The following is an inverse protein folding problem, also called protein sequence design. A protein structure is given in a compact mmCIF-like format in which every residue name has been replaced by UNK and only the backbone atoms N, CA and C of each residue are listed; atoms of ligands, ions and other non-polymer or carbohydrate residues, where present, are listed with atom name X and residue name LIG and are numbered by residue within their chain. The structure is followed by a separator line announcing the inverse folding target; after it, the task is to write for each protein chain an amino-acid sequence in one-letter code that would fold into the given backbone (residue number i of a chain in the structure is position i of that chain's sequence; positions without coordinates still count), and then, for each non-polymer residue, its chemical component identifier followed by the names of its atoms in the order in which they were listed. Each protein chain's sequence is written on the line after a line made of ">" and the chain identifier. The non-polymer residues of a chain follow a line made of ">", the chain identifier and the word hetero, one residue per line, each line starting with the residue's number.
data_IF_764561019132
#
_entry.id   IF_764561019132
#
_cell.length_a   1.000
_cell.length_b   1.000
_cell.length_c   1.000
_cell.angle_alpha   90.00
_cell.angle_beta   90.00
_cell.angle_gamma   90.00
#
_symmetry.space_group_name_H-M   'P 1'
#
loop_
_entity.id
_entity.type
_entity.pdbx_description
1 polymer ?
#
# COMPACT_ATOMS: atom_id res chain seq x y z
N UNK A 1 13.93 -9.99 47.18
CA UNK A 1 13.03 -9.23 47.40
C UNK A 1 12.15 -10.54 48.15
N UNK A 2 11.87 -10.10 49.51
CA UNK A 2 10.92 -10.95 50.23
C UNK A 2 9.05 -10.85 49.26
N UNK A 3 8.42 -11.66 49.53
CA UNK A 3 7.04 -11.42 48.38
C UNK A 3 6.51 -11.95 49.91
N UNK A 4 5.12 -11.05 49.88
CA UNK A 4 4.06 -10.87 51.25
C UNK A 4 2.75 -11.49 50.22
N UNK A 5 2.50 -12.57 50.59
CA UNK A 5 1.57 -12.97 50.42
C UNK A 5 0.09 -12.45 51.10
N UNK A 6 -0.77 -11.58 50.44
CA UNK A 6 -2.25 -11.11 51.41
C UNK A 6 -3.13 -12.24 50.66
N UNK A 7 -3.56 -12.84 51.86
CA UNK A 7 -5.14 -13.82 52.07
C UNK A 7 -6.26 -12.50 51.79
N UNK A 8 -6.53 -12.21 50.80
CA UNK A 8 -7.70 -11.02 51.07
C UNK A 8 -8.19 -11.92 50.04
N UNK A 9 -9.77 -12.05 49.67
CA UNK A 9 -10.52 -12.54 48.46
C UNK A 9 -10.79 -11.31 47.59
N UNK A 10 -10.85 -10.08 48.11
CA UNK A 10 -11.79 -8.62 47.53
C UNK A 10 -10.52 -8.26 46.82
N UNK A 11 -9.17 -8.36 47.63
CA UNK A 11 -8.18 -8.20 46.27
C UNK A 11 -7.58 -9.26 45.60
N UNK A 12 -7.99 -10.48 45.59
CA UNK A 12 -7.83 -11.54 44.81
C UNK A 12 -8.54 -11.13 43.40
N UNK A 13 -10.10 -10.95 44.32
CA UNK A 13 -10.88 -11.11 42.74
C UNK A 13 -10.62 -9.78 41.98
N UNK A 14 -10.16 -8.61 42.35
CA UNK A 14 -10.15 -8.13 41.60
C UNK A 14 -8.66 -7.75 41.01
N UNK A 15 -7.28 -8.58 41.74
CA UNK A 15 -6.33 -9.01 40.36
C UNK A 15 -7.01 -9.77 39.34
N UNK A 16 -7.23 -11.00 39.85
CA UNK A 16 -8.02 -11.51 38.56
C UNK A 16 -8.60 -11.15 37.65
N UNK A 17 -10.01 -10.28 37.89
CA UNK A 17 -10.76 -9.41 37.24
C UNK A 17 -9.47 -8.85 35.83
N UNK A 18 -8.66 -7.97 36.37
CA UNK A 18 -7.98 -7.11 35.44
C UNK A 18 -6.97 -8.11 34.66
N UNK A 19 -6.26 -9.30 35.31
CA UNK A 19 -5.76 -10.17 34.65
C UNK A 19 -6.45 -10.78 33.43
N UNK A 20 -7.69 -11.46 33.75
CA UNK A 20 -8.88 -11.42 32.89
C UNK A 20 -9.01 -10.61 31.95
N UNK A 21 -9.43 -9.34 31.94
CA UNK A 21 -9.80 -8.40 31.29
C UNK A 21 -8.32 -8.29 30.48
N UNK A 22 -7.24 -8.53 30.62
CA UNK A 22 -5.87 -7.79 30.01
C UNK A 22 -5.69 -9.19 29.08
N UNK A 23 -5.88 -10.81 29.39
CA UNK A 23 -5.62 -11.34 28.76
C UNK A 23 -6.55 -11.45 27.62
N UNK A 24 -7.93 -11.25 27.87
CA UNK A 24 -9.08 -10.83 26.59
C UNK A 24 -8.70 -10.10 26.19
N UNK A 25 -8.39 -8.72 26.53
CA UNK A 25 -7.72 -7.99 25.01
C UNK A 25 -6.60 -8.10 24.44
N UNK A 26 -5.74 -9.12 25.19
CA UNK A 26 -4.62 -9.58 24.56
C UNK A 26 -5.05 -10.98 23.08
N UNK A 27 -5.72 -11.43 23.81
CA UNK A 27 -5.83 -12.98 22.78
C UNK A 27 -7.35 -12.74 21.87
N UNK A 28 -8.11 -11.98 22.48
CA UNK A 28 -9.14 -11.66 21.34
C UNK A 28 -9.35 -10.46 20.29
N UNK A 29 -8.66 -9.17 21.34
CA UNK A 29 -8.47 -7.75 20.30
C UNK A 29 -7.03 -7.70 19.81
N UNK A 30 -5.86 -8.05 20.46
CA UNK A 30 -4.55 -8.07 19.37
C UNK A 30 -3.83 -8.89 18.89
N UNK A 31 -4.61 -10.62 18.97
CA UNK A 31 -3.75 -11.51 18.62
C UNK A 31 -4.99 -11.81 17.27
N UNK A 32 -6.44 -12.10 17.80
CA UNK A 32 -7.30 -12.36 16.46
C UNK A 32 -7.61 -11.34 16.05
N UNK A 33 -8.03 -10.16 16.59
CA UNK A 33 -8.55 -8.69 15.66
C UNK A 33 -8.00 -8.08 14.68
N UNK A 34 -6.72 -7.74 15.53
CA UNK A 34 -5.73 -7.27 14.57
C UNK A 34 -4.44 -8.25 13.89
N UNK A 35 -5.04 -9.11 13.48
CA UNK A 35 -3.87 -10.22 13.38
C UNK A 35 -2.42 -10.34 13.56
N UNK A 36 -2.18 -9.36 14.82
CA UNK A 36 -1.07 -9.56 15.19
C UNK A 36 0.28 -10.90 15.30
N UNK A 37 -0.68 -11.92 14.81
CA UNK A 37 0.18 -13.25 14.71
C UNK A 37 0.86 -13.19 13.51
N UNK A 38 1.08 -12.30 12.16
CA UNK A 38 0.97 -12.19 11.28
C UNK A 38 2.14 -11.36 10.83
N UNK A 39 3.56 -11.41 10.48
CA UNK A 39 4.14 -10.87 9.60
C UNK A 39 3.62 -10.46 8.62
N UNK A 40 3.63 -9.03 8.20
CA UNK A 40 3.16 -8.11 6.62
C UNK A 40 4.15 -7.30 6.33
N UNK A 41 3.81 -7.55 5.10
CA UNK A 41 4.56 -7.08 3.92
C UNK A 41 3.97 -6.57 3.03
N UNK A 42 3.92 -5.51 2.03
CA UNK A 42 3.71 -4.87 1.09
C UNK A 42 4.33 -5.79 -0.35
N UNK A 43 3.75 -6.29 -0.73
CA UNK A 43 4.54 -6.95 -2.55
C UNK A 43 4.83 -5.65 -3.04
N UNK A 44 6.17 -6.15 -4.47
CA UNK A 44 6.45 -5.66 -5.61
C UNK A 44 5.79 -6.86 -6.63
N UNK A 45 5.31 -5.76 -7.56
CA UNK A 45 4.85 -6.21 -8.95
C UNK A 45 5.61 -5.89 -10.19
N UNK A 46 5.30 -6.71 -10.95
CA UNK A 46 5.63 -6.91 -12.27
C UNK A 46 4.29 -6.98 -13.11
N UNK A 47 4.12 -5.95 -14.22
CA UNK A 47 2.53 -5.67 -14.61
C UNK A 47 3.51 -5.88 -16.37
N UNK A 48 2.75 -6.76 -17.08
CA UNK A 48 3.11 -6.47 -18.69
C UNK A 48 1.66 -6.12 -19.14
N UNK A 49 1.63 -5.50 -20.29
CA UNK A 49 0.03 -5.04 -20.55
C UNK A 49 0.45 -5.06 -22.30
N UNK A 50 -1.02 -5.59 -23.12
CA UNK A 50 -0.63 -5.65 -24.28
C UNK A 50 -2.09 -5.12 -24.24
N UNK A 51 -2.51 -3.80 -26.13
CA UNK A 51 -3.31 -3.53 -26.19
C UNK A 51 -3.90 -4.09 -27.94
N UNK A 52 -4.67 -4.38 -28.00
CA UNK A 52 -5.82 -5.42 -29.10
C UNK A 52 -6.76 -4.47 -29.72
N UNK A 53 -6.73 -4.14 -30.89
CA UNK A 53 -7.87 -3.79 -31.63
C UNK A 53 -8.97 -4.36 -31.76
N UNK A 54 -10.06 -3.91 -31.93
CA UNK A 54 -11.42 -5.08 -32.32
C UNK A 54 -10.76 -6.06 -33.64
N UNK A 55 -11.16 -7.12 -33.80
CA UNK A 55 -11.04 -8.06 -35.10
C UNK A 55 -12.52 -7.48 -35.91
N UNK A 56 -12.44 -6.54 -36.61
CA UNK A 56 -13.51 -6.24 -37.61
C UNK A 56 -12.97 -7.02 -38.78
N UNK A 57 -13.59 -8.63 -39.00
CA UNK A 57 -13.31 -9.36 -40.01
C UNK A 57 -14.07 -8.81 -41.11
N UNK A 58 -13.97 -8.34 -42.03
CA UNK A 58 -14.59 -7.93 -43.27
C UNK A 58 -16.15 -7.11 -43.18
N UNK A 59 -16.30 -6.14 -41.53
CA UNK A 59 -17.20 -5.52 -41.77
C UNK A 59 -16.99 -4.06 -42.30
N UNK A 60 -17.56 -2.93 -43.56
CA UNK A 60 -17.49 -1.66 -42.89
C UNK A 60 -17.51 -1.37 -42.01
N UNK A 61 -16.95 -0.49 -41.06
CA UNK A 61 -17.34 -0.42 -39.49
C UNK A 61 -18.64 0.60 -39.80
N UNK A 62 -19.63 0.70 -39.32
CA UNK A 62 -20.55 0.95 -39.30
C UNK A 62 -20.27 2.76 -39.53
N UNK A 63 -20.91 3.34 -40.63
CA UNK A 63 -20.36 4.78 -41.46
C UNK A 63 -20.44 5.40 -39.88
N UNK A 64 -19.23 5.86 -39.80
CA UNK A 64 -18.67 7.17 -39.50
C UNK A 64 -19.53 7.96 -39.64
N UNK A 65 -20.45 8.22 -38.59
CA UNK A 65 -21.28 9.60 -39.59
C UNK A 65 -20.60 11.09 -39.58
N UNK A 66 -20.19 11.25 -40.80
CA UNK A 66 -19.34 12.47 -42.02
C UNK A 66 -18.28 12.60 -41.18
N UNK A 67 -17.34 12.01 -40.60
CA UNK A 67 -16.13 12.43 -39.25
C UNK A 67 -15.29 12.27 -40.83
N UNK A 68 -14.79 13.70 -41.36
CA UNK A 68 -13.57 13.56 -42.11
C UNK A 68 -12.65 13.18 -42.07
N UNK A 69 -12.16 12.92 -40.53
CA UNK A 69 -10.96 13.14 -39.59
C UNK A 69 -10.49 12.12 -39.38
N UNK A 70 -11.34 10.65 -39.33
CA UNK A 70 -10.90 9.46 -38.87
C UNK A 70 -10.33 8.50 -39.92
N UNK A 71 -8.98 8.62 -39.61
CA UNK A 71 -8.37 6.66 -40.44
C UNK A 71 -9.03 5.57 -39.84
N UNK A 72 -9.33 4.84 -40.77
CA UNK A 72 -10.53 3.83 -40.09
C UNK A 72 -9.58 2.72 -40.86
N UNK A 73 -8.53 2.63 -41.28
CA UNK A 73 -8.12 1.62 -42.71
C UNK A 73 -6.53 1.25 -42.10
N UNK A 74 -5.85 1.37 -40.93
CA UNK A 74 -4.53 1.29 -41.00
C UNK A 74 -4.26 0.25 -39.27
N UNK A 75 -4.59 -0.95 -39.43
CA UNK A 75 -4.22 -1.94 -38.30
C UNK A 75 -2.40 -2.37 -37.97
N UNK A 76 -1.42 -1.28 -38.74
CA UNK A 76 -0.46 -1.28 -38.70
C UNK A 76 0.00 0.40 -38.11
N UNK A 77 -0.71 1.47 -38.02
CA UNK A 77 -0.12 2.39 -36.60
C UNK A 77 -0.20 2.60 -35.32
N UNK A 78 -1.08 1.66 -35.12
CA UNK A 78 -1.64 1.38 -33.97
C UNK A 78 -0.46 0.69 -32.36
N UNK A 79 0.04 1.54 -32.02
CA UNK A 79 1.17 1.14 -30.79
C UNK A 79 2.74 1.27 -30.91
N UNK A 80 3.13 2.42 -30.81
CA UNK A 80 3.65 2.80 -29.33
C UNK A 80 4.36 4.08 -29.39
N UNK A 81 5.03 4.63 -28.20
CA UNK A 81 6.22 4.53 -27.63
C UNK A 81 6.21 3.21 -26.47
N UNK A 82 7.20 2.74 -26.44
CA UNK A 82 8.04 2.44 -25.47
C UNK A 82 7.32 1.47 -24.41
N UNK A 83 7.95 0.00 -23.97
CA UNK A 83 7.80 -0.34 -22.98
C UNK A 83 8.08 0.28 -21.79
N UNK A 84 7.34 1.15 -20.71
CA UNK A 84 7.64 1.96 -20.08
C UNK A 84 7.18 1.16 -19.04
N UNK A 85 7.93 0.25 -17.95
CA UNK A 85 7.91 -0.58 -17.31
C UNK A 85 6.86 0.29 -15.75
N UNK A 86 5.97 -0.42 -16.20
CA UNK A 86 5.04 -0.20 -15.08
C UNK A 86 3.40 1.05 -16.12
N UNK A 87 3.76 1.27 -16.62
CA UNK A 87 2.88 2.05 -17.95
C UNK A 87 2.75 1.84 -19.55
N UNK A 88 1.86 1.92 -19.66
CA UNK A 88 0.92 2.32 -21.20
C UNK A 88 0.72 3.49 -21.85
N UNK A 89 0.98 3.48 -22.89
CA UNK A 89 0.06 5.05 -23.57
C UNK A 89 -0.86 4.29 -24.89
N UNK A 90 -1.65 4.93 -24.77
CA UNK A 90 -3.15 4.37 -25.47
C UNK A 90 -2.92 6.14 -26.66
N UNK A 91 -2.63 5.52 -27.76
CA UNK A 91 -3.08 7.17 -28.61
C UNK A 91 -4.53 6.87 -29.40
N UNK A 92 -4.69 8.30 -28.92
CA UNK A 92 -6.35 8.86 -28.82
C UNK A 92 -5.92 9.93 -30.06
N UNK A 93 -5.12 10.67 -30.39
CA UNK A 93 -5.01 11.61 -31.33
C UNK A 93 -3.64 12.03 -31.86
N UNK A 94 -3.34 12.53 -33.08
CA UNK A 94 -1.98 12.33 -33.44
C UNK A 94 -1.82 13.70 -34.44
N UNK A 95 -1.23 14.41 -34.14
CA UNK A 95 -1.27 15.95 -34.77
C UNK A 95 0.47 15.48 -35.53
N UNK A 96 -0.29 15.36 -36.84
CA UNK A 96 0.98 15.03 -37.99
C UNK A 96 2.15 16.79 -38.43
N UNK A 97 2.73 16.75 -38.02
CA UNK A 97 3.81 18.24 -38.62
C UNK A 97 4.97 17.36 -39.66
N UNK A 98 4.72 17.82 -40.77
CA UNK A 98 6.08 17.99 -41.88
C UNK A 98 6.37 18.96 -41.49
N UNK A 99 8.21 18.72 -41.71
CA UNK A 99 9.16 19.96 -41.45
C UNK A 99 10.43 19.18 -42.04
N UNK A 100 10.89 20.37 -42.86
CA UNK A 100 12.44 20.03 -44.04
C UNK A 100 12.86 20.81 -43.15
N UNK A 101 14.80 20.47 -43.36
CA UNK A 101 15.83 21.37 -42.93
C UNK A 101 15.95 22.99 -43.77
N UNK A 102 15.96 23.60 -42.68
CA UNK A 102 16.03 24.80 -43.16
C UNK A 102 17.20 24.91 -44.60
N UNK A 103 16.53 25.74 -45.79
CA UNK A 103 17.89 25.45 -46.84
C UNK A 103 18.77 25.83 -47.04
N UNK A 104 19.73 25.12 -47.62
CA UNK A 104 21.79 25.05 -47.34
C UNK A 104 22.00 24.69 -46.15
N UNK A 105 21.54 24.25 -45.13
CA UNK A 105 21.69 24.48 -43.89
C UNK A 105 22.33 22.89 -43.36
N UNK A 106 23.38 22.34 -43.08
CA UNK A 106 23.43 20.75 -42.33
C UNK A 106 23.58 21.01 -40.44
N UNK A 107 23.36 20.06 -40.48
CA UNK A 107 22.87 19.53 -38.69
C UNK A 107 24.25 19.72 -37.97
N UNK A 108 25.46 19.79 -38.76
CA UNK A 108 26.79 20.26 -37.95
C UNK A 108 26.37 21.81 -37.38
N UNK A 109 25.69 22.45 -37.91
CA UNK A 109 25.66 23.78 -37.76
C UNK A 109 24.48 23.67 -36.14
N UNK A 110 25.33 24.85 -35.29
CA UNK A 110 24.03 25.11 -34.22
C UNK A 110 22.64 25.94 -34.30
N UNK A 111 22.91 26.68 -35.97
CA UNK A 111 22.00 27.29 -36.08
C UNK A 111 21.04 26.95 -37.17
N UNK A 112 20.92 25.35 -37.24
CA UNK A 112 20.52 24.82 -37.79
C UNK A 112 18.66 24.19 -37.38
N UNK A 113 17.99 24.57 -37.84
CA UNK A 113 16.43 24.24 -37.46
C UNK A 113 15.61 23.68 -38.65
N UNK A 114 14.74 22.76 -38.06
CA UNK A 114 13.75 22.15 -39.10
C UNK A 114 12.50 23.22 -39.09
N UNK A 115 11.89 23.40 -40.13
CA UNK A 115 11.07 24.67 -40.30
C UNK A 115 9.67 23.39 -40.81
N UNK A 116 8.11 23.92 -40.28
CA UNK A 116 7.32 23.29 -40.51
C UNK A 116 6.60 23.67 -41.92
N UNK A 117 6.65 22.71 -43.27
CA UNK A 117 5.91 23.32 -44.43
C UNK A 117 4.92 22.87 -45.18
N UNK A 118 3.91 22.51 -44.20
CA UNK A 118 2.98 22.39 -44.21
C UNK A 118 2.23 22.45 -42.97
N UNK A 119 1.16 22.92 -43.13
CA UNK A 119 -0.13 23.24 -41.50
C UNK A 119 -0.22 22.03 -40.46
N UNK A 120 -0.27 21.63 -39.50
CA UNK A 120 -0.41 20.72 -38.61
C UNK A 120 -1.83 19.76 -39.01
N UNK A 121 -1.96 18.55 -38.81
CA UNK A 121 -2.95 17.70 -39.43
C UNK A 121 -3.19 17.06 -38.20
N UNK A 122 -4.53 17.00 -37.56
CA UNK A 122 -5.11 16.09 -36.79
C UNK A 122 -5.90 15.32 -37.29
N UNK A 123 -5.35 13.78 -36.84
CA UNK A 123 -5.68 12.40 -36.59
C UNK A 123 -6.41 12.05 -35.69
N UNK A 124 -7.95 10.98 -35.62
CA UNK A 124 -7.58 10.63 -34.45
C UNK A 124 -7.97 9.14 -34.59
N UNK A 125 -8.40 8.09 -33.63
CA UNK A 125 -8.48 6.88 -33.41
C UNK A 125 -9.68 6.32 -33.31
N UNK A 126 -10.06 6.08 -34.19
CA UNK A 126 -11.61 5.70 -33.72
C UNK A 126 -12.02 4.18 -33.08
N UNK A 127 -12.91 3.59 -32.47
CA UNK A 127 -13.15 3.00 -31.95
C UNK A 127 -11.84 2.41 -30.72
N UNK A 128 -11.27 3.51 -30.13
CA UNK A 128 -10.26 3.47 -29.33
C UNK A 128 -11.13 2.48 -27.52
N UNK A 129 -12.17 3.12 -27.37
CA UNK A 129 -13.01 2.36 -26.07
C UNK A 129 -13.45 0.88 -26.58
N UNK A 130 -13.88 0.49 -27.44
CA UNK A 130 -13.64 -0.94 -28.02
C UNK A 130 -12.38 -1.55 -27.97
N UNK A 131 -11.08 -1.02 -27.68
CA UNK A 131 -10.04 -2.30 -27.59
C UNK A 131 -9.48 -2.68 -26.83
N UNK A 132 -9.17 -4.13 -26.61
CA UNK A 132 -8.95 -4.93 -25.45
C UNK A 132 -8.08 -5.00 -24.94
N UNK A 133 -7.69 -4.52 -23.40
CA UNK A 133 -6.38 -4.40 -22.49
C UNK A 133 -6.32 -5.53 -22.01
N UNK A 134 -4.91 -6.32 -22.49
CA UNK A 134 -4.60 -7.46 -21.52
C UNK A 134 -3.61 -7.31 -19.96
N UNK A 135 -3.94 -7.22 -19.09
CA UNK A 135 -3.30 -6.88 -17.62
C UNK A 135 -2.59 -8.34 -17.61
N UNK A 136 -1.06 -8.52 -17.63
CA UNK A 136 -0.55 -9.53 -17.06
C UNK A 136 0.16 -9.25 -16.26
N UNK A 137 0.00 -9.60 -15.07
CA UNK A 137 0.15 -9.12 -13.46
C UNK A 137 1.00 -10.29 -12.67
N UNK A 138 2.13 -9.82 -11.29
CA UNK A 138 2.42 -11.14 -10.65
C UNK A 138 2.91 -10.05 -9.57
N UNK A 139 3.43 -10.47 -8.52
CA UNK A 139 3.29 -10.48 -7.68
C UNK A 139 4.44 -11.22 -6.66
N UNK A 140 5.39 -10.27 -5.77
CA UNK A 140 6.37 -11.18 -4.74
C UNK A 140 6.58 -10.05 -3.60
N UNK A 141 6.56 -10.91 -2.56
CA UNK A 141 7.18 -10.38 -1.29
C UNK A 141 8.25 -10.78 -0.86
N UNK A 142 9.64 -10.53 -0.48
CA UNK A 142 11.17 -11.16 -0.29
C UNK A 142 11.21 -11.33 0.81
N UNK A 143 10.35 -10.72 2.01
CA UNK A 143 10.79 -11.30 3.27
C UNK A 143 9.70 -12.62 3.79
N UNK A 144 8.39 -12.62 2.70
CA UNK A 144 7.56 -13.75 3.19
C UNK A 144 7.63 -15.50 2.18
N UNK A 145 8.66 -14.75 1.22
CA UNK A 145 8.77 -15.85 0.09
C UNK A 145 7.29 -15.95 -0.67
N UNK A 146 6.53 -15.07 -0.63
CA UNK A 146 5.23 -15.50 -1.27
C UNK A 146 5.48 -14.72 -2.71
N UNK A 147 4.83 -15.22 -3.76
CA UNK A 147 4.64 -15.39 -5.07
C UNK A 147 3.65 -15.73 -5.97
N UNK A 148 3.04 -14.99 -6.84
CA UNK A 148 1.59 -15.27 -7.25
C UNK A 148 1.71 -14.63 -8.66
N UNK A 149 0.84 -15.39 -9.84
CA UNK A 149 0.61 -14.73 -11.10
C UNK A 149 -0.84 -14.30 -10.71
N UNK A 150 -1.19 -13.33 -11.64
CA UNK A 150 -2.93 -12.43 -11.34
C UNK A 150 -3.41 -14.08 -11.74
N UNK A 151 -3.49 -14.74 -12.77
CA UNK A 151 -4.12 -16.14 -13.09
C UNK A 151 -4.41 -17.39 -12.43
N UNK A 152 -3.47 -17.24 -11.49
CA UNK A 152 -3.37 -17.93 -10.15
C UNK A 152 -3.97 -17.28 -9.03
N UNK A 153 -4.83 -16.30 -9.53
CA UNK A 153 -5.80 -15.60 -8.44
C UNK A 153 -6.91 -15.11 -8.55
N UNK A 154 -7.95 -15.35 -7.52
CA UNK A 154 -8.78 -14.50 -7.98
C UNK A 154 -8.65 -12.73 -7.11
N UNK A 155 -9.79 -12.48 -8.27
CA UNK A 155 -9.92 -11.02 -7.66
C UNK A 155 -11.08 -10.13 -8.67
N UNK A 156 -11.45 -8.72 -8.70
CA UNK A 156 -12.30 -8.12 -8.81
C UNK A 156 -11.49 -6.87 -9.41
N UNK A 157 -12.65 -5.97 -10.83
CA UNK A 157 -12.76 -4.74 -10.92
C UNK A 157 -13.78 -3.78 -9.85
N UNK A 158 -12.91 -2.40 -9.21
CA UNK A 158 -13.38 -2.05 -8.97
C UNK A 158 -13.83 -0.14 -9.08
N UNK A 159 -15.27 -0.22 -8.95
CA UNK A 159 -15.92 0.87 -9.90
C UNK A 159 -15.25 2.27 -9.13
N UNK A 160 -15.93 3.56 -9.14
CA UNK A 160 -15.40 4.82 -8.91
C UNK A 160 -16.11 4.84 -7.90
N UNK A 161 -16.73 4.28 -7.42
CA UNK A 161 -17.95 4.25 -6.28
C UNK A 161 -17.51 3.29 -4.97
N UNK A 162 -16.77 2.44 -5.67
CA UNK A 162 -16.39 1.62 -4.48
C UNK A 162 -16.53 0.26 -4.55
N UNK A 163 -17.59 -0.22 -6.03
CA UNK A 163 -18.51 -1.35 -5.64
C UNK A 163 -17.47 -2.27 -7.09
N UNK A 164 -18.00 -3.48 -6.21
CA UNK A 164 -17.02 -5.07 -7.53
C UNK A 164 -17.86 -4.34 -9.09
N UNK A 165 -17.70 -4.91 -9.88
CA UNK A 165 -18.00 -4.86 -11.24
C UNK A 165 -18.32 -6.42 -11.53
N UNK A 166 -19.53 -6.43 -11.67
CA UNK A 166 -20.08 -8.18 -11.63
C UNK A 166 -20.64 -8.44 -12.98
N UNK A 167 -20.70 -6.96 -13.79
CA UNK A 167 -21.27 -7.18 -15.19
C UNK A 167 -20.17 -6.95 -16.32
N UNK A 168 -19.71 -7.96 -16.89
CA UNK A 168 -18.67 -7.74 -17.79
C UNK A 168 -19.06 -7.66 -19.29
N UNK A 169 -18.96 -6.98 -20.15
CA UNK A 169 -19.02 -7.52 -22.00
C UNK A 169 -18.44 -8.56 -21.85
N UNK A 170 -18.86 -9.14 -22.86
CA UNK A 170 -18.58 -10.58 -23.59
C UNK A 170 -17.35 -10.44 -24.24
N UNK A 171 -16.16 -11.42 -23.49
CA UNK A 171 -14.97 -11.32 -24.03
C UNK A 171 -14.11 -10.57 -22.76
N UNK A 172 -14.71 -9.62 -22.13
CA UNK A 172 -13.87 -9.64 -20.50
C UNK A 172 -13.77 -10.32 -19.91
N UNK A 173 -12.64 -10.49 -18.94
CA UNK A 173 -12.58 -11.40 -17.91
C UNK A 173 -11.44 -10.66 -16.91
N UNK A 174 -11.63 -11.04 -15.83
CA UNK A 174 -10.98 -10.27 -14.44
C UNK A 174 -11.09 -11.27 -12.98
N UNK A 175 -10.00 -11.37 -12.53
CA UNK A 175 -9.93 -12.29 -11.31
C UNK A 175 -10.83 -13.66 -11.30
N UNK A 176 -10.69 -14.24 -12.94
CA UNK A 176 -11.04 -15.61 -12.95
C UNK A 176 -9.43 -16.28 -12.84
N UNK A 177 -9.75 -17.66 -11.94
CA UNK A 177 -8.80 -18.45 -12.17
C UNK A 177 -7.91 -18.78 -13.30
N UNK A 178 -6.98 -19.31 -14.14
CA UNK A 178 -6.78 -20.17 -15.12
C UNK A 178 -6.99 -19.15 -16.37
N UNK A 179 -7.76 -18.07 -15.99
CA UNK A 179 -7.72 -16.74 -17.25
C UNK A 179 -6.87 -15.68 -16.96
N UNK A 180 -6.48 -15.00 -18.10
CA UNK A 180 -5.90 -13.62 -18.11
C UNK A 180 -7.19 -12.79 -17.78
N UNK A 181 -6.58 -11.44 -17.22
CA UNK A 181 -7.02 -10.05 -17.04
C UNK A 181 -7.28 -9.49 -18.20
N UNK A 182 -8.59 -9.67 -19.27
CA UNK A 182 -8.82 -8.69 -20.22
C UNK A 182 -9.89 -7.64 -20.67
N UNK A 183 -9.82 -6.70 -20.45
CA UNK A 183 -10.55 -5.66 -20.27
C UNK A 183 -10.77 -4.95 -21.79
N UNK A 184 -11.79 -4.20 -22.08
CA UNK A 184 -12.32 -3.28 -23.14
C UNK A 184 -11.83 -2.17 -22.31
N UNK A 185 -10.84 -1.32 -23.18
CA UNK A 185 -10.68 0.21 -22.83
C UNK A 185 -12.15 0.98 -21.91
N UNK A 186 -13.61 0.65 -22.89
CA UNK A 186 -14.85 0.93 -22.09
C UNK A 186 -14.77 1.54 -20.71
N UNK A 187 -14.70 -0.24 -20.61
CA UNK A 187 -14.44 -0.99 -19.05
C UNK A 187 -13.84 -0.02 -17.91
N UNK A 188 -12.37 0.09 -18.33
CA UNK A 188 -11.33 1.02 -17.82
C UNK A 188 -11.66 2.05 -17.41
N UNK A 189 -12.37 2.90 -18.58
CA UNK A 189 -12.91 4.12 -18.27
C UNK A 189 -13.93 4.12 -16.97
N UNK A 190 -14.47 3.62 -17.87
CA UNK A 190 -16.06 3.10 -16.61
C UNK A 190 -15.87 3.59 -15.13
N UNK A 191 -14.61 2.70 -15.35
CA UNK A 191 -14.43 1.99 -13.57
C UNK A 191 -13.34 3.61 -13.08
N UNK A 192 -12.72 3.88 -13.65
CA UNK A 192 -12.51 5.71 -13.87
C UNK A 192 -13.61 6.60 -13.61
N UNK A 193 -14.74 5.94 -13.77
CA UNK A 193 -15.63 7.49 -13.25
C UNK A 193 -15.81 8.09 -15.08
N UNK A 194 -15.12 7.41 -15.93
CA UNK A 194 -15.10 8.15 -17.57
C UNK A 194 -16.01 7.47 -18.10
N UNK A 195 -17.31 8.24 -18.95
CA UNK A 195 -18.20 7.44 -19.55
C UNK A 195 -17.96 7.05 -20.84
N UNK A 196 -17.58 8.52 -21.76
CA UNK A 196 -16.42 8.33 -23.13
C UNK A 196 -15.33 9.31 -22.65
N UNK A 197 -14.50 8.93 -23.74
CA UNK A 197 -13.21 9.95 -23.96
C UNK A 197 -13.68 11.50 -25.18
N UNK A 198 -14.91 11.82 -25.17
CA UNK A 198 -15.22 12.92 -25.86
C UNK A 198 -16.42 13.89 -24.90
N UNK A 199 -16.01 13.62 -23.96
CA UNK A 199 -16.25 14.19 -22.64
C UNK A 199 -15.49 15.55 -22.62
N UNK A 200 -15.79 16.67 -22.34
CA UNK A 200 -14.77 17.57 -21.77
C UNK A 200 -13.61 17.15 -20.90
N UNK A 201 -12.44 17.70 -20.97
CA UNK A 201 -11.12 17.59 -20.64
C UNK A 201 -11.01 18.26 -19.37
N UNK A 202 -10.10 17.59 -18.35
CA UNK A 202 -9.78 17.86 -17.46
C UNK A 202 -9.24 19.27 -17.44
N UNK A 203 -8.25 19.23 -18.11
CA UNK A 203 -7.42 20.61 -17.65
C UNK A 203 -7.95 22.02 -18.46
N UNK A 204 -8.39 20.91 -20.28
CA UNK A 204 -8.95 22.42 -20.55
C UNK A 204 -10.88 21.80 -20.95
N UNK A 205 -11.86 22.61 -20.61
CA UNK A 205 -13.25 22.39 -20.93
C UNK A 205 -13.41 22.37 -22.08
N UNK A 206 -12.86 23.36 -23.25
CA UNK A 206 -13.03 23.40 -24.45
C UNK A 206 -12.54 22.29 -25.29
N UNK A 207 -11.56 21.38 -24.71
CA UNK A 207 -11.13 20.24 -25.61
C UNK A 207 -12.03 18.83 -25.04
N UNK A 208 -12.00 17.95 -26.12
CA UNK A 208 -12.04 16.68 -25.20
C UNK A 208 -11.25 15.53 -24.82
N UNK A 209 -11.49 14.98 -23.35
CA UNK A 209 -10.55 13.95 -23.29
C UNK A 209 -9.69 13.52 -24.20
N UNK A 210 -10.55 13.12 -25.35
CA UNK A 210 -9.22 12.43 -26.69
C UNK A 210 -8.62 13.26 -27.18
N UNK A 211 -8.86 14.67 -27.14
CA UNK A 211 -8.03 15.65 -27.45
C UNK A 211 -6.58 16.01 -27.10
N UNK A 212 -6.98 16.53 -25.39
CA UNK A 212 -5.91 16.92 -24.44
C UNK A 212 -5.09 15.54 -24.20
N UNK A 213 -5.62 14.21 -24.34
CA UNK A 213 -5.29 13.54 -23.23
C UNK A 213 -5.63 12.92 -22.02
N UNK A 214 -5.24 12.02 -21.12
CA UNK A 214 -5.69 11.80 -19.56
C UNK A 214 -5.00 10.85 -18.83
N UNK A 215 -4.31 11.14 -17.97
CA UNK A 215 -3.68 10.36 -17.00
C UNK A 215 -4.82 9.28 -16.29
N UNK A 216 -4.64 7.98 -16.00
CA UNK A 216 -5.44 6.64 -15.05
C UNK A 216 -4.84 6.40 -14.04
N UNK A 217 -4.62 6.38 -13.42
CA UNK A 217 -3.98 5.18 -12.33
C UNK A 217 -4.60 3.95 -12.02
N UNK A 218 -4.00 2.73 -12.43
CA UNK A 218 -4.13 1.61 -12.05
C UNK A 218 -3.61 0.74 -10.89
N UNK A 219 -4.28 0.82 -10.01
CA UNK A 219 -4.25 0.25 -8.64
C UNK A 219 -4.60 -1.08 -8.72
N UNK A 220 -3.48 -2.27 -8.43
CA UNK A 220 -3.44 -3.32 -8.36
C UNK A 220 -3.69 -4.04 -6.69
N UNK A 221 -3.96 -4.00 -6.38
CA UNK A 221 -4.18 -4.05 -4.51
C UNK A 221 -4.08 -5.77 -4.24
N UNK A 222 -3.16 -6.19 -3.65
CA UNK A 222 -3.20 -7.76 -2.80
C UNK A 222 -3.12 -7.74 -1.41
N UNK A 223 -4.11 -8.64 -1.05
CA UNK A 223 -4.51 -8.92 0.25
C UNK A 223 -4.61 -10.43 0.22
N UNK A 224 -4.38 -10.93 1.95
CA UNK A 224 -4.84 -12.46 1.62
C UNK A 224 -5.49 -12.22 3.29
N UNK A 225 -5.55 -11.00 4.14
CA UNK A 225 -5.92 -10.53 5.87
C UNK A 225 -7.61 -10.58 5.74
N UNK A 226 -8.15 -11.12 4.52
CA UNK A 226 -9.44 -10.65 5.11
C UNK A 226 -10.59 -12.46 5.15
N UNK A 227 -9.27 -13.55 5.52
CA UNK A 227 -9.60 -14.83 6.31
C UNK A 227 -8.61 -14.79 6.76
N UNK A 228 -8.85 -16.12 7.97
CA UNK A 228 -7.70 -16.72 9.07
C UNK A 228 -7.21 -17.57 8.15
N UNK A 229 -7.32 -17.92 6.49
CA UNK A 229 -6.59 -18.74 5.70
C UNK A 229 -5.66 -17.56 5.03
N UNK A 230 -4.42 -17.56 5.30
CA UNK A 230 -3.44 -16.74 4.34
C UNK A 230 -2.91 -17.18 3.32
N UNK A 231 -3.32 -18.30 2.90
CA UNK A 231 -3.06 -19.21 1.39
C UNK A 231 -3.78 -18.48 0.45
N UNK A 232 -4.84 -17.73 0.90
CA UNK A 232 -5.52 -17.57 -0.09
C UNK A 232 -5.78 -15.95 -0.38
N UNK A 233 -5.46 -15.38 -1.58
CA UNK A 233 -4.69 -14.17 -1.67
C UNK A 233 -5.27 -14.08 -2.72
N UNK A 234 -6.39 -12.66 -2.71
CA UNK A 234 -7.28 -11.56 -3.82
C UNK A 234 -6.32 -10.62 -4.02
N UNK A 235 -6.62 -9.85 -5.41
CA UNK A 235 -6.26 -8.64 -6.08
C UNK A 235 -7.38 -8.15 -6.28
N UNK A 236 -7.58 -6.89 -6.03
CA UNK A 236 -8.38 -6.10 -6.27
C UNK A 236 -7.72 -4.93 -7.91
N UNK A 237 -8.65 -4.49 -8.71
CA UNK A 237 -8.19 -3.32 -9.88
C UNK A 237 -8.74 -2.90 -9.54
N UNK A 238 -8.20 -1.27 -8.85
CA UNK A 238 -9.06 0.56 -9.07
C UNK A 238 -8.60 0.95 -10.26
N UNK A 239 -8.99 1.77 -10.71
CA UNK A 239 -8.62 2.90 -11.29
C UNK A 239 -9.09 4.08 -11.19
N UNK A 240 -8.26 4.85 -11.30
CA UNK A 240 -8.90 6.46 -10.77
C UNK A 240 -7.94 7.72 -11.78
N UNK A 241 -8.65 8.45 -11.98
CA UNK A 241 -8.53 9.52 -13.29
C UNK A 241 -7.48 10.31 -12.48
N UNK A 242 -6.67 11.38 -12.49
CA UNK A 242 -5.80 12.26 -12.44
C UNK A 242 -6.49 13.55 -12.52
N UNK A 243 -6.93 14.54 -12.12
CA UNK A 243 -7.40 15.83 -13.05
C UNK A 243 -5.94 17.06 -13.07
N UNK A 244 -6.71 17.66 -13.98
CA UNK A 244 -6.13 18.84 -14.32
C UNK A 244 -4.62 18.74 -15.22
N UNK A 245 -4.96 17.17 -15.76
CA UNK A 245 -3.70 16.60 -16.19
C UNK A 245 -4.04 16.43 -17.57
N UNK A 246 -2.86 16.27 -18.32
CA UNK A 246 -2.50 15.98 -20.11
C UNK A 246 -1.29 15.24 -20.34
N UNK A 247 -1.54 13.98 -21.39
CA UNK A 247 -0.40 13.94 -21.11
C UNK A 247 -0.13 13.38 -22.90
N UNK A 248 1.04 14.00 -23.47
CA UNK A 248 1.71 14.30 -24.93
C UNK A 248 2.89 12.94 -24.63
N UNK A 249 3.50 12.52 -25.87
CA UNK A 249 3.96 12.14 -26.65
C UNK A 249 4.85 12.25 -27.78
N UNK A 250 6.04 13.28 -28.32
CA UNK A 250 6.59 13.58 -29.83
C UNK A 250 6.97 12.38 -30.17
N UNK A 251 7.14 11.93 -31.14
CA UNK A 251 8.42 11.42 -32.08
C UNK A 251 8.70 11.75 -33.52
N UNK A 252 10.21 12.04 -33.55
CA UNK A 252 10.33 12.19 -34.89
C UNK A 252 10.36 10.78 -35.78
N UNK A 253 9.96 11.36 -36.74
CA UNK A 253 10.03 9.91 -38.00
C UNK A 253 10.83 10.58 -39.26
N UNK A 254 12.10 10.38 -39.06
CA UNK A 254 13.01 10.59 -40.45
C UNK A 254 12.05 9.92 -41.46
N UNK A 255 12.31 10.68 -43.26
CA UNK A 255 11.56 9.93 -44.12
C UNK A 255 12.98 9.19 -44.58
N UNK A 256 13.44 9.35 -46.48
CA UNK A 256 14.07 8.90 -47.26
C UNK A 256 15.59 9.35 -47.03
N UNK A 257 15.69 10.80 -45.94
CA UNK A 257 17.02 11.43 -45.51
C UNK A 257 16.16 12.25 -44.05
N UNK A 258 17.59 12.52 -43.81
CA UNK A 258 17.68 13.26 -42.29
C UNK A 258 17.26 14.70 -42.60
N UNK A 259 16.92 15.35 -43.82
CA UNK A 259 17.01 16.56 -44.34
C UNK A 259 15.28 16.69 -44.06
N UNK A 260 14.65 15.52 -44.12
CA UNK A 260 12.83 15.87 -44.50
C UNK A 260 12.50 14.99 -42.89
N UNK A 261 11.49 15.18 -42.26
CA UNK A 261 10.91 14.71 -40.93
C UNK A 261 9.87 14.82 -41.07
N UNK A 262 8.71 13.85 -40.35
CA UNK A 262 7.42 14.13 -39.78
C UNK A 262 7.57 14.25 -37.77
N UNK A 263 6.94 15.01 -37.59
CA UNK A 263 6.95 14.79 -36.35
C UNK A 263 5.45 14.25 -36.00
N UNK A 264 5.22 13.57 -35.34
CA UNK A 264 4.01 13.14 -34.83
C UNK A 264 3.74 13.08 -33.01
N UNK A 265 2.94 14.17 -32.80
CA UNK A 265 2.75 14.94 -31.75
C UNK A 265 1.35 14.00 -31.32
N UNK A 266 1.35 12.65 -30.53
CA UNK A 266 0.56 11.89 -29.63
C UNK A 266 -0.17 12.42 -28.38
N UNK A 267 -1.22 12.24 -28.72
CA UNK A 267 -1.91 12.40 -27.39
C UNK A 267 -3.02 11.60 -27.13
N UNK A 268 -3.59 11.14 -26.17
CA UNK A 268 -4.34 10.15 -25.12
C UNK A 268 -4.26 9.48 -23.89
N UNK A 269 -4.63 8.35 -23.80
CA UNK A 269 -5.14 7.98 -22.11
C UNK A 269 -3.23 7.09 -21.92
N UNK A 270 -2.80 7.54 -20.91
CA UNK A 270 -2.10 7.17 -20.06
C UNK A 270 -2.35 6.33 -19.17
N UNK A 271 -2.32 5.15 -19.20
CA UNK A 271 -2.11 3.97 -17.73
C UNK A 271 -0.93 4.32 -17.26
N UNK A 272 -0.71 4.19 -16.20
CA UNK A 272 -0.05 4.11 -14.92
C UNK A 272 -0.18 2.58 -13.84
N UNK A 273 0.18 1.64 -13.77
CA UNK A 273 -0.30 0.44 -12.93
C UNK A 273 0.76 0.68 -11.76
N UNK A 274 -0.05 0.45 -10.63
CA UNK A 274 0.68 0.51 -9.44
C UNK A 274 0.30 -0.51 -9.16
N UNK A 275 0.96 -1.65 -8.04
CA UNK A 275 1.09 -2.66 -7.21
C UNK A 275 1.30 -1.78 -6.05
N UNK A 276 0.44 -2.37 -5.51
CA UNK A 276 0.08 -1.63 -4.06
C UNK A 276 -0.64 -2.96 -2.88
N UNK A 277 -0.54 -2.83 -1.85
CA UNK A 277 -1.52 -3.91 -0.87
C UNK A 277 -0.28 -4.41 0.43
N UNK A 278 -0.92 -5.58 1.40
CA UNK A 278 -0.53 -6.20 2.26
C UNK A 278 -0.58 -7.35 2.43
N UNK A 279 0.14 -7.97 2.98
CA UNK A 279 0.14 -9.48 2.70
C UNK A 279 0.72 -10.35 4.09
N UNK A 280 -0.01 -10.88 4.59
CA UNK A 280 0.39 -12.02 6.15
C UNK A 280 0.48 -12.87 6.24
N UNK A 281 1.77 -13.36 6.36
CA UNK A 281 2.20 -15.07 6.89
C UNK A 281 2.34 -15.08 8.64
N UNK A 282 2.24 -16.04 8.68
CA UNK A 282 2.12 -16.61 10.01
C UNK A 282 3.72 -16.28 10.36
N UNK A 283 4.17 -15.95 11.27
CA UNK A 283 5.15 -15.52 11.98
C UNK A 283 5.58 -15.95 13.66
N UNK A 284 5.95 -16.95 14.01
CA UNK A 284 5.97 -17.37 15.51
C UNK A 284 6.65 -16.43 16.15
N UNK A 285 8.24 -15.28 15.34
CA UNK A 285 8.37 -13.95 16.16
C UNK A 285 7.97 -13.15 16.61
N UNK A 286 7.08 -12.55 15.34
CA UNK A 286 5.96 -11.58 15.54
C UNK A 286 4.92 -12.04 16.78
N UNK A 287 4.22 -13.22 16.83
CA UNK A 287 3.33 -14.12 17.99
C UNK A 287 4.08 -13.96 19.62
N UNK A 288 5.42 -14.01 19.50
CA UNK A 288 6.09 -14.13 20.49
C UNK A 288 6.14 -12.46 21.15
N UNK A 289 6.85 -12.03 20.21
CA UNK A 289 7.02 -10.27 20.71
C UNK A 289 5.15 -9.60 21.11
N UNK A 290 4.16 -9.91 20.28
CA UNK A 290 2.89 -9.67 20.81
C UNK A 290 2.65 -10.30 22.22
N UNK A 291 3.11 -11.40 22.45
CA UNK A 291 2.83 -11.78 24.13
C UNK A 291 4.08 -11.61 25.04
N UNK A 292 4.75 -10.73 24.44
CA UNK A 292 6.11 -10.17 25.42
C UNK A 292 5.44 -8.57 25.71
N UNK A 293 4.85 -8.36 25.15
CA UNK A 293 4.42 -7.17 25.25
C UNK A 293 2.81 -7.20 25.87
N UNK A 294 2.17 -7.98 25.81
CA UNK A 294 0.88 -8.90 26.44
C UNK A 294 1.77 -8.97 27.99
N UNK A 295 2.62 -9.44 28.45
CA UNK A 295 3.38 -10.22 29.64
C UNK A 295 3.60 -8.77 30.47
N UNK A 296 4.35 -7.47 30.06
CA UNK A 296 4.26 -6.45 30.14
C UNK A 296 2.93 -5.55 30.88
N UNK A 297 2.25 -5.74 30.51
CA UNK A 297 1.06 -5.31 30.74
C UNK A 297 -0.20 -5.66 31.83
N UNK A 298 0.49 -7.24 32.04
CA UNK A 298 0.17 -7.98 33.71
C UNK A 298 1.06 -7.35 34.35
N UNK A 299 1.87 -7.37 34.48
CA UNK A 299 3.24 -6.26 35.55
C UNK A 299 2.37 -4.88 36.24
N UNK A 300 1.77 -4.21 34.76
CA UNK A 300 0.91 -3.03 35.33
C UNK A 300 -0.17 -3.30 36.02
N UNK A 301 -0.94 -4.58 35.93
CA UNK A 301 -1.80 -4.74 36.55
C UNK A 301 -1.49 -5.01 37.94
N UNK A 302 -0.50 -5.32 38.55
CA UNK A 302 0.13 -5.94 40.09
C UNK A 302 0.44 -4.29 40.42
N UNK A 303 1.07 -3.30 39.62
CA UNK A 303 1.17 -2.29 40.27
C UNK A 303 -0.37 -1.22 40.44
N UNK A 304 -1.46 -1.86 39.80
CA UNK A 304 -2.28 -0.90 40.02
C UNK A 304 -3.21 -1.80 41.03
N UNK A 305 -3.17 -2.66 41.45
CA UNK A 305 -3.58 -3.87 42.54
C UNK A 305 -3.20 -3.26 43.94
N UNK A 306 -1.49 -3.18 43.71
CA UNK A 306 -0.71 -2.61 44.56
C UNK A 306 -1.14 -1.29 45.67
N UNK A 307 -1.19 -0.62 44.02
CA UNK A 307 -2.10 0.83 44.90
C UNK A 307 -3.14 0.93 45.08
N UNK A 308 -3.91 0.37 44.63
CA UNK A 308 -5.57 0.23 45.49
C UNK A 308 -5.08 -1.00 46.64
N UNK A 309 -4.61 -1.67 46.91
CA UNK A 309 -3.92 -2.33 48.22
C UNK A 309 -3.83 -1.49 49.33
N UNK A 310 -2.70 -0.27 49.52
CA UNK A 310 -2.25 0.86 50.05
C UNK A 310 -2.71 1.96 50.45
N UNK A 311 -3.47 2.47 49.20
CA UNK A 311 -4.11 3.72 49.67
C UNK A 311 -5.57 3.60 50.25
N UNK A 312 -6.66 3.05 49.26
CA UNK A 312 -8.02 3.03 48.90
C UNK A 312 -8.95 1.93 49.61
N UNK A 313 -8.33 0.49 49.94
CA UNK A 313 -8.70 -0.50 50.77
C UNK A 313 -8.97 -0.28 52.39
N UNK A 314 -9.83 -0.46 53.04
CA UNK A 314 -10.29 -0.61 54.32
C UNK A 314 -9.45 -1.06 55.39
N UNK A 315 -8.52 -2.19 54.48
CA UNK A 315 -7.57 -2.51 55.16
C UNK A 315 -5.98 -1.62 54.90
N UNK A 316 -6.23 -0.63 54.64
CA UNK A 316 -4.44 -0.26 53.59
C UNK A 316 -3.49 -0.18 54.66
N UNK A 317 -4.18 0.19 56.36
CA UNK A 317 -3.01 0.51 57.08
C UNK A 317 -1.93 -1.01 57.53
N UNK A 318 -2.66 -2.08 57.57
CA UNK A 318 -2.65 -3.31 57.64
C UNK A 318 -1.34 -3.68 56.21
N UNK A 319 -1.91 -3.46 54.93
CA UNK A 319 -1.33 -3.84 54.27
C UNK A 319 -0.22 -3.12 53.90
N UNK A 320 0.27 -1.77 54.41
CA UNK A 320 1.24 -0.90 54.47
C UNK A 320 2.41 -1.30 55.69
N UNK A 321 1.79 -1.17 56.69
CA UNK A 321 2.96 -2.01 57.28
C UNK A 321 3.43 -3.51 57.14
N UNK A 322 2.67 -4.14 56.16
CA UNK A 322 3.39 -5.48 56.03
C UNK A 322 4.28 -5.51 54.60
N UNK A 323 3.92 -4.95 53.57
CA UNK A 323 4.13 -4.40 52.48
C UNK A 323 5.75 -3.37 52.64
N UNK A 324 5.87 -2.46 53.63
CA UNK A 324 6.92 -1.70 53.15
C UNK A 324 7.76 -1.79 54.77
N UNK A 325 8.72 -1.60 54.66
CA UNK A 325 9.46 -2.39 56.09
C UNK A 325 10.30 -0.84 56.23
N UNK A 326 9.65 0.13 57.21
CA UNK A 326 10.26 1.52 58.03
C UNK A 326 11.59 1.03 58.17
N UNK A 327 12.91 1.58 58.20
CA UNK A 327 14.28 1.61 58.84
C UNK A 327 14.55 3.02 58.95
N UNK A 328 14.85 3.22 60.33
CA UNK A 328 15.28 4.81 60.26
C UNK A 328 16.72 4.65 59.65
N UNK A 329 16.63 5.87 59.05
CA UNK A 329 18.25 6.77 58.79
C UNK A 329 19.03 7.07 60.32
N UNK A 330 19.58 6.52 60.79
CA UNK A 330 20.10 7.11 61.53
C UNK A 330 21.68 8.27 61.01
N UNK A 331 20.68 9.17 60.93
CA UNK A 331 22.21 9.98 60.51
C UNK A 331 23.87 9.72 61.22
N UNK A 332 24.76 9.49 60.54
CA UNK A 332 26.13 8.45 61.11
C UNK A 332 26.62 9.73 62.35
N UNK A 333 25.97 10.88 62.26
CA UNK A 333 25.96 11.46 63.50
C UNK A 333 25.01 11.06 64.88
N UNK A 334 24.27 10.78 64.77
CA UNK A 334 23.26 9.87 65.32
C UNK A 334 23.10 8.27 65.96
N UNK A 335 23.93 7.81 64.96
CA UNK A 335 24.12 6.45 64.96
C UNK A 335 25.44 6.26 66.00
N UNK A 336 26.17 7.13 66.57
CA UNK A 336 27.57 6.91 67.69
C UNK A 336 27.28 7.13 68.89
N UNK A 337 25.92 7.90 69.11
CA UNK A 337 25.19 8.32 70.33
C UNK A 337 24.68 7.26 70.80
N UNK A 338 23.73 6.34 70.27
CA UNK A 338 22.96 5.12 70.37
C UNK A 338 23.82 4.22 70.57
N UNK A 339 25.04 4.04 69.81
CA UNK A 339 25.61 2.82 70.33
C UNK A 339 26.66 3.47 71.84
N UNK A 340 26.89 4.44 71.76
CA UNK A 340 27.72 4.88 73.30
C UNK A 340 26.66 4.87 74.34
N UNK A 341 25.41 5.10 74.07
CA UNK A 341 24.58 4.48 75.48
C UNK A 341 24.05 3.45 75.54
N UNK A 342 24.00 2.42 74.78
CA UNK A 342 24.15 0.76 74.61
C UNK A 342 25.39 -0.02 75.10
N UNK A 343 26.69 0.73 75.10
CA UNK A 343 27.93 0.49 76.10
C UNK A 343 28.53 0.61 77.48
N UNK A 344 27.17 1.77 77.89
CA UNK A 344 27.15 2.30 78.82
C UNK A 344 26.63 1.40 79.81
N UNK A 345 25.45 0.17 79.60
CA UNK A 345 24.89 -0.67 80.78
C UNK A 345 24.78 -2.02 80.19
N UNK A 346 26.06 -2.77 80.65
CA UNK A 346 25.77 -4.11 81.23
C UNK A 346 27.48 -4.67 81.75
N UNK A 347 27.52 -4.88 83.23
CA UNK A 347 28.83 -6.04 83.81
C UNK A 347 30.21 -5.80 83.03
N UNK A 348 30.84 -5.00 84.14
CA UNK A 348 31.90 -5.35 85.09
C UNK A 348 31.51 -6.76 85.58
N UNK A 349 31.85 -8.14 85.17
CA UNK A 349 32.67 -9.38 85.84
C UNK A 349 32.42 -10.14 84.74
N UNK A 350 34.13 -10.48 84.83
CA UNK A 350 34.70 -11.95 83.65
C UNK A 350 36.66 -11.50 83.70
N UNK A 351 36.15 -12.75 84.27
CA UNK A 351 37.88 -13.52 84.89
C UNK A 351 38.91 -12.94 84.70
N UNK A 352 40.08 -12.79 85.27
CA UNK A 352 41.50 -13.19 84.71
C UNK A 352 41.68 -14.61 85.33
N UNK A 353 42.49 -15.04 84.94
CA UNK A 353 43.92 -15.96 84.54
C UNK A 353 44.13 -16.91 83.70
N UNK A 354 45.04 -16.39 82.73
CA UNK A 354 46.02 -16.90 82.07
C UNK A 354 46.97 -17.90 82.69
N UNK A 355 47.00 -19.10 81.79
CA UNK A 355 48.33 -20.00 82.21
C UNK A 355 48.43 -20.86 81.07
N UNK A 356 49.91 -20.58 80.43
CA UNK A 356 51.17 -21.20 80.05
C UNK A 356 51.90 -20.27 79.35
N UNK A 357 53.12 -20.24 80.03
CA UNK A 357 54.57 -20.14 79.49
C UNK A 357 55.37 -19.65 80.65
#
# INVERSE_FOLDING_TARGET
>A
MQIVQIQDRRLGLLHYFFMLVILGYIVGFTVLWQMRYLKTEAPVGSIRTSLMSPQTKGLTPPAAENITYCLQNSASTNGYPTLEHGAMFVTTRITNTSQDLKDGCSLTNNTCKYVPVSPPNDIYIADIEDFTLLIDHAMYTSQLGIQANGQDLSGSLIDSNGDKVTNLPAGDTVGMIGKQDILHMSVVLRAAGIDSLDTPGFNDPKKSKRDDGIVLLVFITYSNTYSYNTNNINYEITVKAVSDTKFKSEQPIYTKSYEKRVIWNRHGVRLLFLTVGSLGKFDFQTLLLTFVSGIGLLAVSTLIVDVIAVRLMPGRQTYKKYKYQETPITDPAEATEVYARLDGSCDSDYHTTVNRA
#
